data_IF_232066986822
#
_entry.id   IF_232066986822
#
_cell.length_a   1.000
_cell.length_b   1.000
_cell.length_c   1.000
_cell.angle_alpha   90.00
_cell.angle_beta   90.00
_cell.angle_gamma   90.00
#
_symmetry.space_group_name_H-M   'P 1'
#
loop_
_entity.id
_entity.type
_entity.pdbx_description
1 polymer ?
#
# COMPACT_ATOMS: atom_id res chain seq x y z
N UNK A 1 58.33 24.88 -52.64
CA UNK A 1 59.02 23.58 -53.04
C UNK A 1 58.41 22.07 -53.26
N UNK A 2 57.50 22.01 -53.91
CA UNK A 2 58.11 21.18 -55.22
C UNK A 2 57.64 19.55 -54.73
N UNK A 3 57.15 18.83 -55.02
CA UNK A 3 56.52 18.05 -56.17
C UNK A 3 55.54 16.91 -56.48
N UNK A 4 54.60 16.36 -56.51
CA UNK A 4 54.37 15.88 -57.60
C UNK A 4 54.74 14.82 -57.74
N UNK A 5 53.88 13.40 -57.51
CA UNK A 5 53.78 12.37 -58.89
C UNK A 5 52.48 11.73 -58.56
N UNK A 6 52.01 11.83 -59.34
CA UNK A 6 50.34 11.05 -60.18
C UNK A 6 50.94 9.64 -60.75
N UNK A 7 50.18 8.72 -60.89
CA UNK A 7 50.18 7.64 -61.45
C UNK A 7 49.08 6.74 -60.97
N UNK A 8 48.04 6.69 -61.25
CA UNK A 8 47.48 5.88 -62.53
C UNK A 8 47.42 3.84 -62.90
N UNK A 9 46.89 3.78 -63.00
CA UNK A 9 46.33 2.34 -63.72
C UNK A 9 46.31 1.17 -63.52
N UNK A 10 45.62 -0.35 -63.01
CA UNK A 10 44.16 -0.09 -64.54
C UNK A 10 43.60 -1.16 -63.67
N UNK A 11 42.07 -1.12 -64.68
CA UNK A 11 41.33 -2.27 -64.55
C UNK A 11 41.74 -3.21 -65.35
N UNK A 12 41.32 -4.57 -65.01
CA UNK A 12 40.73 -5.69 -65.72
C UNK A 12 39.71 -5.87 -65.09
N UNK A 13 38.11 -5.97 -66.34
CA UNK A 13 37.60 -6.83 -66.30
C UNK A 13 37.51 -7.86 -66.64
N UNK A 14 36.61 -8.95 -66.44
CA UNK A 14 35.88 -10.41 -66.80
C UNK A 14 35.17 -10.86 -65.53
N UNK A 15 33.89 -11.16 -65.82
CA UNK A 15 33.16 -12.34 -66.05
C UNK A 15 32.62 -13.21 -65.25
N UNK A 16 31.23 -12.70 -65.11
CA UNK A 16 31.22 -14.03 -63.92
C UNK A 16 29.28 -13.91 -63.18
N UNK A 17 28.89 -13.61 -64.07
CA UNK A 17 27.71 -14.15 -64.20
C UNK A 17 27.06 -14.85 -64.35
N UNK A 18 26.86 -15.87 -63.35
CA UNK A 18 26.11 -17.52 -63.25
C UNK A 18 26.73 -17.89 -61.83
N UNK A 19 25.94 -17.62 -60.95
CA UNK A 19 25.74 -18.45 -59.15
C UNK A 19 25.23 -17.62 -58.23
N UNK A 20 24.61 -16.83 -58.08
CA UNK A 20 24.05 -16.07 -56.92
C UNK A 20 22.52 -16.10 -56.91
N UNK A 21 21.74 -17.21 -57.34
CA UNK A 21 20.08 -17.49 -57.43
C UNK A 21 19.39 -18.41 -56.40
N UNK A 22 20.70 -18.44 -55.21
CA UNK A 22 20.27 -20.09 -54.08
C UNK A 22 20.39 -19.52 -52.85
N UNK A 23 20.20 -18.55 -52.01
CA UNK A 23 20.47 -18.11 -50.78
C UNK A 23 19.96 -16.61 -50.42
N UNK A 24 18.69 -16.06 -51.07
CA UNK A 24 18.14 -15.18 -50.65
C UNK A 24 16.56 -15.45 -50.04
N UNK A 25 16.40 -16.42 -49.44
CA UNK A 25 14.82 -16.75 -49.04
C UNK A 25 14.74 -17.98 -47.78
N UNK A 26 15.41 -17.42 -46.98
CA UNK A 26 15.76 -18.20 -45.73
C UNK A 26 15.87 -17.06 -44.28
N UNK A 27 15.29 -16.10 -44.55
CA UNK A 27 15.65 -14.66 -43.55
C UNK A 27 14.71 -14.32 -43.16
N UNK A 28 12.98 -14.63 -43.68
CA UNK A 28 12.21 -13.59 -43.35
C UNK A 28 11.14 -14.72 -43.03
N UNK A 29 11.26 -15.30 -41.43
CA UNK A 29 10.23 -15.91 -41.14
C UNK A 29 10.75 -16.47 -39.46
N UNK A 30 11.06 -15.61 -38.25
CA UNK A 30 10.86 -15.97 -37.27
C UNK A 30 11.12 -14.39 -36.20
N UNK A 31 10.45 -13.82 -36.87
CA UNK A 31 10.08 -12.39 -35.61
C UNK A 31 8.66 -12.72 -35.22
N UNK A 32 8.57 -13.61 -34.64
CA UNK A 32 7.34 -13.66 -33.72
C UNK A 32 7.72 -13.46 -32.37
N UNK A 33 7.25 -12.86 -32.31
CA UNK A 33 8.00 -11.79 -30.97
C UNK A 33 6.98 -12.54 -29.86
N UNK A 34 7.96 -13.36 -29.24
CA UNK A 34 7.47 -14.26 -27.68
C UNK A 34 7.06 -12.64 -26.64
N UNK A 35 5.70 -12.17 -26.91
CA UNK A 35 5.33 -11.38 -25.58
C UNK A 35 5.21 -12.50 -24.37
N UNK A 36 6.42 -12.50 -24.00
CA UNK A 36 5.90 -13.48 -22.82
C UNK A 36 4.97 -12.97 -22.00
N UNK A 37 3.47 -13.11 -21.74
CA UNK A 37 2.60 -12.86 -20.80
C UNK A 37 3.60 -13.22 -19.45
N UNK A 38 3.98 -12.20 -18.82
CA UNK A 38 5.02 -11.58 -17.83
C UNK A 38 3.61 -11.78 -16.81
N UNK A 39 3.72 -13.12 -15.80
CA UNK A 39 2.13 -13.07 -14.78
C UNK A 39 2.48 -11.70 -13.93
N UNK A 40 1.26 -11.28 -14.08
CA UNK A 40 0.87 -10.04 -13.08
C UNK A 40 1.66 -10.38 -11.89
N UNK A 41 2.68 -10.01 -11.18
CA UNK A 41 3.48 -9.85 -10.02
C UNK A 41 1.99 -9.78 -8.44
N UNK A 42 1.09 -10.65 -8.53
CA UNK A 42 0.32 -10.59 -7.83
C UNK A 42 1.28 -9.75 -6.41
N UNK A 43 0.77 -8.59 -5.84
CA UNK A 43 1.49 -7.58 -4.62
C UNK A 43 1.12 -8.83 -3.81
N UNK A 44 2.78 -8.73 -2.88
CA UNK A 44 3.16 -9.27 -1.66
C UNK A 44 1.95 -9.43 -0.80
N UNK A 45 1.21 -10.25 -0.65
CA UNK A 45 0.59 -10.16 0.77
C UNK A 45 1.04 -9.72 2.08
N UNK A 46 0.06 -8.31 2.69
CA UNK A 46 0.35 -7.84 4.08
C UNK A 46 1.08 -8.49 4.66
N UNK A 47 2.53 -8.41 5.44
CA UNK A 47 2.96 -9.43 6.43
C UNK A 47 2.53 -9.43 7.66
N UNK A 48 1.50 -8.72 8.25
CA UNK A 48 0.96 -9.25 9.07
C UNK A 48 -0.73 -9.44 9.53
N UNK A 49 -0.97 -9.94 8.34
CA UNK A 49 -2.31 -10.37 7.68
C UNK A 49 -2.35 -12.17 8.22
N UNK A 50 -2.94 -12.30 9.52
CA UNK A 50 -3.23 -13.91 9.55
C UNK A 50 -2.44 -14.24 10.90
N UNK A 51 -1.40 -12.75 11.24
CA UNK A 51 -0.18 -12.62 12.38
C UNK A 51 -0.50 -11.61 13.38
N UNK A 52 -0.30 -12.59 15.05
CA UNK A 52 -0.45 -11.10 15.79
C UNK A 52 -0.04 -9.80 15.91
N UNK A 53 -1.01 -8.93 16.20
CA UNK A 53 -0.82 -7.56 16.18
C UNK A 53 0.30 -7.36 16.94
N UNK A 54 1.39 -6.21 16.33
CA UNK A 54 2.62 -5.82 17.54
C UNK A 54 2.09 -4.92 18.48
N UNK A 55 2.32 -5.51 19.42
CA UNK A 55 2.00 -4.39 20.74
C UNK A 55 2.71 -3.42 20.54
N UNK A 56 1.80 -2.23 21.38
CA UNK A 56 1.83 -0.70 21.35
C UNK A 56 1.69 -0.31 23.11
N UNK A 57 2.13 0.65 23.34
CA UNK A 57 1.56 1.44 23.71
C UNK A 57 1.99 3.47 23.74
N UNK A 58 0.98 4.20 23.36
CA UNK A 58 0.41 5.39 22.72
C UNK A 58 0.08 6.15 23.23
N UNK A 59 0.52 7.35 23.51
CA UNK A 59 -0.48 8.45 24.57
C UNK A 59 -1.67 9.03 23.65
N UNK A 60 -2.85 8.85 24.42
CA UNK A 60 -3.70 9.95 23.60
C UNK A 60 -3.69 11.60 23.50
N UNK A 61 -4.64 12.18 22.87
CA UNK A 61 -4.54 13.18 22.84
C UNK A 61 -5.48 13.61 23.79
N UNK A 62 -6.46 13.12 24.13
CA UNK A 62 -7.55 13.07 25.47
C UNK A 62 -7.84 11.54 25.94
N UNK A 63 -7.69 11.82 27.47
CA UNK A 63 -7.65 11.13 27.96
C UNK A 63 -6.33 9.99 28.49
N UNK A 64 -6.58 8.70 28.70
CA UNK A 64 -5.84 7.74 28.97
C UNK A 64 -4.57 7.04 27.94
N UNK A 65 -3.12 6.93 28.15
CA UNK A 65 -2.75 5.68 27.16
C UNK A 65 -3.54 4.62 26.96
N UNK A 66 -3.18 3.94 25.55
CA UNK A 66 -3.74 3.04 24.95
C UNK A 66 -2.89 2.42 25.11
N UNK A 67 -2.24 0.88 25.41
CA UNK A 67 -1.79 -0.45 25.12
C UNK A 67 -3.01 -1.45 24.70
N UNK A 68 -2.57 -2.19 23.10
CA UNK A 68 -3.06 -2.86 22.77
C UNK A 68 -3.31 -4.06 23.04
N UNK A 69 -2.33 -4.33 24.30
CA UNK A 69 -2.53 -5.56 24.26
C UNK A 69 -3.44 -5.63 26.02
N UNK A 70 -4.19 -4.67 25.94
CA UNK A 70 -4.96 -4.74 27.17
C UNK A 70 -6.36 -4.95 26.67
N UNK A 71 -6.37 -4.45 25.45
CA UNK A 71 -7.99 -4.89 24.70
C UNK A 71 -8.02 -6.26 24.10
N UNK A 72 -7.06 -7.37 24.58
CA UNK A 72 -7.32 -8.69 23.88
C UNK A 72 -8.88 -9.34 24.63
N UNK A 73 -9.68 -9.94 23.75
CA UNK A 73 -11.31 -10.48 23.88
C UNK A 73 -12.55 -9.00 23.35
N UNK A 74 -11.35 -7.92 22.63
CA UNK A 74 -12.29 -7.08 21.56
C UNK A 74 -11.67 -7.25 20.41
N UNK A 75 -12.86 -7.22 19.82
CA UNK A 75 -12.26 -6.72 18.09
C UNK A 75 -12.02 -5.39 17.99
N UNK A 76 -10.26 -4.75 17.75
CA UNK A 76 -9.90 -3.67 17.95
C UNK A 76 -10.27 -3.35 16.28
N UNK A 77 -10.52 -2.13 16.10
CA UNK A 77 -10.11 -1.15 14.64
C UNK A 77 -8.79 -0.37 14.84
N UNK A 78 -7.95 -0.72 14.19
CA UNK A 78 -6.49 0.24 14.01
C UNK A 78 -6.73 1.60 12.79
N UNK A 79 -6.45 2.54 12.68
CA UNK A 79 -7.01 3.45 11.56
C UNK A 79 -5.47 4.94 11.50
N UNK A 80 -4.54 4.64 10.55
CA UNK A 80 -3.56 5.32 10.51
C UNK A 80 -4.07 6.08 9.99
N UNK A 81 -3.65 7.75 10.17
CA UNK A 81 -4.10 8.74 9.42
C UNK A 81 -3.16 10.11 9.43
N UNK A 82 -3.11 11.14 8.81
CA UNK A 82 -2.66 12.11 8.66
C UNK A 82 -2.94 13.66 8.54
N UNK A 83 -2.52 14.57 9.07
CA UNK A 83 -3.52 15.77 8.52
C UNK A 83 -3.75 16.53 7.22
N UNK A 84 -2.63 15.66 5.99
CA UNK A 84 -2.91 16.26 5.21
C UNK A 84 -3.43 14.98 4.02
N UNK A 85 -4.21 14.04 4.68
CA UNK A 85 -4.78 12.37 4.66
C UNK A 85 -6.24 13.34 3.91
N UNK A 86 -6.85 13.94 3.19
CA UNK A 86 -8.39 14.30 2.66
C UNK A 86 -9.45 12.86 2.96
N UNK A 87 -9.08 11.47 2.33
CA UNK A 87 -10.29 10.71 2.95
C UNK A 87 -10.11 10.47 4.51
N UNK A 88 -9.01 10.29 5.31
CA UNK A 88 -8.96 10.41 6.53
C UNK A 88 -10.13 10.73 7.33
N UNK A 89 -10.36 11.67 7.31
CA UNK A 89 -11.58 12.45 7.68
C UNK A 89 -12.95 11.97 7.83
N UNK A 90 -13.08 11.16 6.30
CA UNK A 90 -14.15 10.48 6.04
C UNK A 90 -14.32 9.24 6.32
N UNK A 91 -13.04 8.97 6.69
CA UNK A 91 -13.29 7.07 7.35
C UNK A 91 -13.06 7.30 8.42
N UNK A 92 -12.87 8.35 9.09
CA UNK A 92 -12.83 8.49 11.21
C UNK A 92 -13.86 8.54 11.58
N UNK A 93 -14.73 9.39 10.76
CA UNK A 93 -16.44 9.27 10.48
C UNK A 93 -17.42 8.43 10.82
N UNK A 94 -16.79 7.28 9.85
CA UNK A 94 -17.57 6.37 9.33
C UNK A 94 -17.30 4.79 10.26
N UNK A 95 -16.31 5.05 10.95
CA UNK A 95 -14.88 4.63 12.19
C UNK A 95 -16.50 5.02 13.21
N UNK A 96 -16.06 5.82 13.56
CA UNK A 96 -17.30 6.41 14.75
C UNK A 96 -18.48 6.30 14.75
N UNK A 97 -19.59 5.85 13.58
CA UNK A 97 -20.59 5.35 13.25
C UNK A 97 -20.82 3.50 13.79
N UNK A 98 -19.68 3.45 13.46
CA UNK A 98 -19.76 1.70 13.82
C UNK A 98 -18.95 1.72 15.11
N UNK A 99 -18.66 2.65 15.60
CA UNK A 99 -18.19 2.05 17.61
C UNK A 99 -19.31 2.80 17.87
N UNK A 100 -19.82 3.15 17.76
CA UNK A 100 -21.70 3.74 18.40
C UNK A 100 -22.55 2.79 18.06
N UNK A 101 -22.55 1.88 17.10
CA UNK A 101 -23.27 0.73 16.93
C UNK A 101 -23.31 -0.69 18.13
N UNK A 102 -21.55 -0.99 17.67
CA UNK A 102 -20.91 -2.01 18.42
C UNK A 102 -20.38 -1.95 19.30
N UNK A 103 -19.84 -0.68 20.14
CA UNK A 103 -19.18 -0.47 21.50
C UNK A 103 -19.63 -1.55 22.48
N UNK A 104 -20.63 -1.81 22.33
CA UNK A 104 -21.65 -2.58 23.47
C UNK A 104 -21.46 -4.35 23.26
N UNK A 105 -21.04 -4.59 21.97
CA UNK A 105 -20.66 -5.91 21.41
C UNK A 105 -19.69 -6.21 21.64
N UNK A 106 -18.57 -5.18 22.24
CA UNK A 106 -16.71 -5.44 21.95
C UNK A 106 -15.74 -4.56 20.95
N UNK A 107 -16.48 -3.86 20.43
CA UNK A 107 -15.85 -3.40 19.16
C UNK A 107 -14.89 -2.04 20.04
N UNK A 108 -13.40 -2.02 19.51
CA UNK A 108 -12.87 -0.86 20.05
C UNK A 108 -12.42 -0.05 18.41
N UNK A 109 -11.87 1.52 19.08
CA UNK A 109 -11.42 1.76 17.89
C UNK A 109 -10.42 2.40 18.25
N UNK A 110 -9.52 2.29 17.74
CA UNK A 110 -8.28 3.33 17.78
C UNK A 110 -7.42 3.93 16.75
N UNK A 111 -7.90 5.91 16.51
CA UNK A 111 -6.93 6.60 15.39
C UNK A 111 -5.75 6.84 15.80
N UNK A 112 -4.66 6.13 15.04
CA UNK A 112 -3.32 6.65 15.39
C UNK A 112 -2.64 7.81 14.21
N UNK A 113 -2.37 9.15 14.58
CA UNK A 113 -1.82 10.10 14.10
C UNK A 113 -0.31 9.64 13.55
N UNK A 114 0.27 9.71 12.55
CA UNK A 114 1.17 9.56 11.99
C UNK A 114 1.98 10.90 11.17
N UNK A 115 1.64 12.19 11.61
CA UNK A 115 2.22 13.40 11.19
C UNK A 115 3.72 13.63 11.60
N UNK A 116 4.74 14.05 10.81
CA UNK A 116 6.02 14.60 11.46
C UNK A 116 6.15 15.49 12.76
N UNK A 117 5.14 16.26 12.91
CA UNK A 117 4.81 17.06 13.10
C UNK A 117 3.65 17.04 14.21
N UNK A 118 3.60 16.76 15.82
CA UNK A 118 2.40 16.40 16.01
C UNK A 118 1.59 17.83 16.34
N UNK A 119 2.08 19.09 16.22
CA UNK A 119 0.96 19.98 16.25
C UNK A 119 -0.10 19.80 15.39
N UNK A 120 0.33 19.40 14.25
CA UNK A 120 -0.10 19.40 12.80
C UNK A 120 -1.38 18.37 13.36
N UNK A 121 -0.84 16.68 14.03
CA UNK A 121 -1.87 15.91 13.82
C UNK A 121 -3.50 16.81 15.36
N UNK A 122 -2.36 17.25 16.45
CA UNK A 122 -3.55 18.24 16.95
C UNK A 122 -4.37 19.14 16.68
N UNK A 123 -4.22 19.59 16.19
CA UNK A 123 -4.93 20.78 15.41
C UNK A 123 -5.75 19.97 13.93
N UNK A 124 -5.56 19.27 13.38
CA UNK A 124 -6.37 18.03 12.53
C UNK A 124 -7.50 17.33 14.07
N UNK A 125 -7.18 16.65 14.84
CA UNK A 125 -7.94 16.11 15.80
C UNK A 125 -9.04 17.08 16.16
N UNK A 126 -8.47 18.21 16.82
CA UNK A 126 -9.57 19.31 17.26
C UNK A 126 -10.48 19.10 16.34
N UNK A 127 -10.52 19.16 14.98
CA UNK A 127 -11.65 19.20 14.15
C UNK A 127 -12.02 18.42 13.86
N UNK A 128 -12.04 16.88 14.64
CA UNK A 128 -12.61 15.54 14.37
C UNK A 128 -13.67 15.52 15.12
N UNK A 129 -14.91 15.53 14.98
CA UNK A 129 -15.87 14.74 16.37
C UNK A 129 -16.25 13.46 16.51
N UNK A 130 -15.37 12.47 17.29
CA UNK A 130 -15.21 11.21 17.08
C UNK A 130 -15.19 10.92 19.05
N UNK A 131 -15.94 9.87 19.03
CA UNK A 131 -15.91 9.04 20.74
C UNK A 131 -14.40 8.49 20.33
N UNK A 132 -14.06 8.09 19.76
CA UNK A 132 -12.45 6.81 19.89
C UNK A 132 -11.36 7.77 20.11
N UNK A 133 -10.53 6.75 21.29
CA UNK A 133 -9.15 7.86 21.01
C UNK A 133 -8.39 8.13 19.83
N UNK A 134 -8.12 9.06 19.53
CA UNK A 134 -6.94 9.36 19.11
C UNK A 134 -6.13 9.61 19.47
N UNK A 135 -4.82 8.90 18.89
CA UNK A 135 -3.69 8.45 19.23
C UNK A 135 -2.20 9.31 18.63
N UNK A 136 -1.34 9.33 19.49
CA UNK A 136 -0.12 10.14 18.41
C UNK A 136 1.21 9.27 18.53
N UNK A 137 1.98 8.76 17.43
CA UNK A 137 3.04 8.23 16.82
C UNK A 137 4.18 8.96 16.07
N UNK A 138 4.73 9.98 17.26
CA UNK A 138 5.62 11.05 16.48
C UNK A 138 6.96 10.29 16.57
N UNK A 139 7.27 9.44 16.67
CA UNK A 139 8.73 8.25 16.44
C UNK A 139 8.07 7.17 15.56
N UNK A 140 7.54 7.31 14.60
CA UNK A 140 7.18 6.61 13.52
C UNK A 140 7.37 4.71 13.78
N UNK A 141 7.31 4.62 15.32
CA UNK A 141 7.71 3.31 16.16
C UNK A 141 6.64 2.45 15.78
N UNK A 142 5.14 3.14 15.77
CA UNK A 142 4.14 1.86 15.44
C UNK A 142 3.76 1.85 14.30
N UNK A 143 3.59 3.18 13.70
CA UNK A 143 3.39 3.04 12.10
C UNK A 143 4.64 2.33 11.06
N UNK A 144 5.87 2.29 11.63
CA UNK A 144 6.96 1.26 11.07
C UNK A 144 6.71 -0.14 11.09
N UNK A 145 6.55 -0.38 12.88
CA UNK A 145 5.83 -1.96 12.61
C UNK A 145 5.00 -2.21 12.34
N UNK A 146 4.15 -1.57 11.35
CA UNK A 146 2.56 -1.97 10.94
C UNK A 146 2.74 -1.63 9.58
N UNK A 147 3.70 -1.72 9.02
CA UNK A 147 4.37 -1.09 7.55
C UNK A 147 3.10 0.05 6.62
N UNK A 148 2.98 0.67 7.35
CA UNK A 148 2.08 1.65 6.88
C UNK A 148 2.68 2.71 6.09
N UNK A 149 2.30 2.16 4.73
CA UNK A 149 2.95 3.06 3.34
C UNK A 149 1.83 3.50 2.76
N UNK A 150 0.50 4.00 3.01
CA UNK A 150 -0.21 4.57 2.59
C UNK A 150 -1.38 5.08 3.71
N UNK A 151 -2.10 6.01 3.63
CA UNK A 151 -2.90 6.67 4.45
C UNK A 151 -4.25 7.12 3.59
N UNK A 152 -5.36 6.60 4.28
CA UNK A 152 -5.50 6.05 5.46
C UNK A 152 -5.34 4.46 5.35
N UNK A 153 -4.87 4.07 6.32
CA UNK A 153 -4.59 2.43 6.16
C UNK A 153 -5.26 2.02 7.51
N UNK A 154 -6.18 0.86 7.78
CA UNK A 154 -6.85 0.02 8.44
C UNK A 154 -6.72 -1.12 8.74
N UNK A 155 -6.75 -1.04 9.86
CA UNK A 155 -6.71 -2.81 10.51
C UNK A 155 -7.43 -3.56 11.43
N UNK A 156 -8.51 -4.81 10.91
CA UNK A 156 -8.92 -5.03 11.81
C UNK A 156 -8.45 -6.38 12.60
N UNK A 157 -8.97 -6.53 13.84
CA UNK A 157 -7.74 -7.10 14.57
C UNK A 157 -8.97 -8.14 14.96
N UNK A 158 -9.00 -9.67 15.63
CA UNK A 158 -9.75 -10.39 15.99
C UNK A 158 -9.70 -9.99 17.45
N UNK A 159 -10.65 -10.73 18.03
CA UNK A 159 -10.63 -10.81 19.80
C UNK A 159 -8.97 -11.67 20.66
N UNK A 160 -8.35 -12.27 19.83
CA UNK A 160 -7.05 -12.99 20.18
C UNK A 160 -6.00 -11.95 19.57
N UNK A 161 -6.27 -10.97 19.14
CA UNK A 161 -5.48 -10.10 18.73
C UNK A 161 -4.56 -10.08 17.35
N UNK A 162 -5.55 -11.13 16.60
CA UNK A 162 -4.28 -11.12 15.16
C UNK A 162 -5.47 -10.50 14.33
N UNK A 163 -4.45 -9.71 13.15
CA UNK A 163 -4.97 -9.29 11.86
C UNK A 163 -5.70 -9.55 11.07
N UNK A 164 -6.81 -9.44 10.68
CA UNK A 164 -7.54 -10.60 10.24
C UNK A 164 -7.96 -9.73 8.72
N UNK A 165 -7.93 -8.43 8.18
CA UNK A 165 -8.16 -7.68 7.56
C UNK A 165 -7.31 -6.14 7.39
N UNK A 166 -6.84 -5.69 6.28
CA UNK A 166 -5.94 -4.87 6.00
C UNK A 166 -6.30 -3.91 5.17
N UNK A 167 -7.34 -2.74 5.05
CA UNK A 167 -7.51 -1.76 4.30
C UNK A 167 -6.41 -0.46 4.05
N UNK A 168 -5.64 -0.28 2.43
CA UNK A 168 -4.69 0.70 2.36
C UNK A 168 -5.39 1.75 1.43
N UNK A 169 -6.51 2.43 1.73
CA UNK A 169 -7.26 3.28 1.25
C UNK A 169 -8.92 3.81 1.85
N UNK A 170 -9.23 4.58 1.75
CA UNK A 170 -11.41 4.68 2.03
C UNK A 170 -11.92 4.90 0.71
N UNK A 171 -12.76 4.77 0.59
CA UNK A 171 -14.16 5.12 -0.32
C UNK A 171 -15.15 4.84 0.59
N UNK A 172 -15.86 5.76 0.37
CA UNK A 172 -17.41 5.49 0.86
C UNK A 172 -18.08 4.01 0.35
N UNK A 173 -17.30 3.45 -0.73
CA UNK A 173 -18.39 2.35 -1.37
C UNK A 173 -17.66 1.01 -0.87
N UNK A 174 -16.66 1.31 -0.26
CA UNK A 174 -16.14 0.45 0.81
C UNK A 174 -16.55 -0.26 2.12
N UNK A 175 -17.92 0.79 2.52
CA UNK A 175 -18.37 0.81 3.39
C UNK A 175 -18.78 -0.29 3.94
N UNK A 176 -19.92 -0.87 3.09
CA UNK A 176 -20.98 -2.56 3.24
C UNK A 176 -19.62 -3.60 3.09
N UNK A 177 -18.23 -3.67 2.49
CA UNK A 177 -17.30 -4.66 2.54
C UNK A 177 -16.63 -4.55 4.22
N UNK A 178 -16.64 -3.69 4.51
CA UNK A 178 -15.82 -3.09 5.97
C UNK A 178 -17.05 -3.62 6.89
N UNK A 179 -18.66 -2.99 6.75
CA UNK A 179 -19.14 -3.56 8.07
C UNK A 179 -19.33 -4.54 7.98
N UNK A 180 -19.49 -5.84 6.90
CA UNK A 180 -19.39 -6.92 6.76
C UNK A 180 -18.52 -7.90 7.35
N UNK A 181 -17.01 -7.13 6.80
CA UNK A 181 -15.95 -7.85 7.78
C UNK A 181 -16.12 -7.85 9.14
N UNK A 182 -15.80 -6.72 10.05
CA UNK A 182 -16.44 -6.33 11.19
C UNK A 182 -17.36 -6.95 11.64
N UNK A 183 -18.49 -7.28 11.15
CA UNK A 183 -19.81 -7.97 11.71
C UNK A 183 -19.15 -9.81 11.76
N UNK A 184 -18.23 -10.05 10.98
CA UNK A 184 -17.63 -11.56 11.13
C UNK A 184 -17.24 -11.92 12.43
N UNK A 185 -16.43 -10.41 12.55
CA UNK A 185 -15.12 -10.76 13.74
C UNK A 185 -16.20 -10.84 15.49
N UNK A 186 -16.87 -9.44 15.40
CA UNK A 186 -17.99 -9.69 15.95
C UNK A 186 -18.96 -10.71 16.84
N UNK A 187 -19.33 -12.16 15.77
CA UNK A 187 -19.94 -12.95 15.29
C UNK A 187 -18.90 -13.98 15.99
N UNK A 188 -17.42 -13.70 16.02
CA UNK A 188 -16.27 -15.02 16.61
C UNK A 188 -16.60 -14.98 18.39
#
# INVERSE_FOLDING_TARGET
MARTLQQRTAVPRSNGLRRLVFVALCVVGGCLSAWALQPAQAAAPYRLLGREAPDFALHALVGSNVRLSEHRGEVVVLSFWGSRCSPCRMQLAALDQSLKTYSTVGLRVFGIGVDDDPTRSLEFAKGQSVEFPLLLDPTKDVSRRYQVDNLPMTLLIDRSGVVRHVHRDYSAKDDELYLQELRALLNE
#
